data_IF_165901323289
#
_entry.id   IF_165901323289
#
_cell.length_a   1.000
_cell.length_b   1.000
_cell.length_c   1.000
_cell.angle_alpha   90.00
_cell.angle_beta   90.00
_cell.angle_gamma   90.00
#
_symmetry.space_group_name_H-M   'P 1'
#
loop_
_entity.id
_entity.type
_entity.pdbx_description
1 polymer ?
#
# COMPACT_ATOMS: atom_id res chain seq x y z
N UNK A 1 -20.29 1.39 20.30
CA UNK A 1 -20.81 1.03 18.72
C UNK A 1 -21.15 1.73 18.08
N UNK A 2 -21.46 2.86 18.32
CA UNK A 2 -21.75 4.40 17.73
C UNK A 2 -20.16 4.94 16.99
N UNK A 3 -19.04 5.20 18.09
CA UNK A 3 -18.22 5.76 17.48
C UNK A 3 -17.07 4.82 16.24
N UNK A 4 -16.92 3.54 16.67
CA UNK A 4 -16.67 2.85 15.73
C UNK A 4 -17.72 2.77 14.16
N UNK A 5 -19.44 3.66 14.35
CA UNK A 5 -19.52 3.16 12.91
C UNK A 5 -19.31 4.80 12.63
N UNK A 6 -19.14 5.45 13.24
CA UNK A 6 -19.05 7.29 12.73
C UNK A 6 -17.24 7.03 11.87
N UNK A 7 -16.88 6.16 12.82
CA UNK A 7 -15.18 6.43 12.22
C UNK A 7 -15.40 5.45 11.11
N UNK A 8 -16.14 4.40 10.62
CA UNK A 8 -16.32 3.47 9.06
C UNK A 8 -16.68 4.38 8.27
N UNK A 9 -18.47 5.53 8.82
CA UNK A 9 -18.81 5.98 7.85
C UNK A 9 -17.94 7.28 7.21
N UNK A 10 -16.82 8.18 7.96
CA UNK A 10 -15.79 9.09 7.97
C UNK A 10 -15.38 8.65 6.22
N UNK A 11 -14.68 7.41 6.95
CA UNK A 11 -13.61 6.55 6.04
C UNK A 11 -14.28 5.97 4.64
N UNK A 12 -15.47 5.80 4.58
CA UNK A 12 -16.58 5.67 3.45
C UNK A 12 -16.86 7.09 2.54
N UNK A 13 -16.99 7.83 3.08
CA UNK A 13 -17.37 9.01 2.75
C UNK A 13 -15.76 9.77 2.05
N UNK A 14 -15.02 9.60 2.62
CA UNK A 14 -13.13 9.93 1.92
C UNK A 14 -13.18 8.99 0.62
N UNK A 15 -13.71 7.46 0.61
CA UNK A 15 -13.86 7.00 -0.43
C UNK A 15 -14.27 7.12 -1.81
N UNK A 16 -15.80 7.64 -1.60
CA UNK A 16 -16.62 7.76 -2.51
C UNK A 16 -16.31 9.64 -3.11
N UNK A 17 -15.06 10.35 -2.95
CA UNK A 17 -14.51 11.11 -3.80
C UNK A 17 -14.35 10.50 -5.55
N UNK A 18 -15.23 11.10 -6.65
CA UNK A 18 -14.57 11.06 -7.92
C UNK A 18 -13.25 10.45 -8.16
N UNK A 19 -12.95 9.33 -8.20
CA UNK A 19 -11.58 8.57 -9.04
C UNK A 19 -10.66 9.45 -9.96
N UNK A 20 -9.93 10.74 -9.71
CA UNK A 20 -9.93 11.57 -10.22
C UNK A 20 -8.34 10.88 -10.90
N UNK A 21 -8.16 10.95 -12.34
CA UNK A 21 -7.08 10.28 -12.96
C UNK A 21 -5.70 11.08 -12.13
N UNK A 22 -5.00 10.23 -12.05
CA UNK A 22 -3.38 10.33 -11.70
C UNK A 22 -3.15 11.84 -12.33
N UNK A 23 -2.52 13.15 -11.69
CA UNK A 23 -2.33 13.93 -11.97
C UNK A 23 -0.68 14.38 -12.28
N UNK A 24 -0.46 14.87 -13.04
CA UNK A 24 0.86 16.13 -13.01
C UNK A 24 1.32 16.99 -11.14
N UNK A 25 2.10 16.76 -10.50
CA UNK A 25 2.14 17.63 -9.36
C UNK A 25 1.11 16.87 -8.01
N UNK A 26 1.12 15.83 -8.22
CA UNK A 26 -0.46 14.94 -7.59
C UNK A 26 0.95 14.17 -6.42
N UNK A 27 0.85 14.12 -5.33
CA UNK A 27 1.36 12.97 -3.98
C UNK A 27 0.16 11.89 -3.98
N UNK A 28 0.46 10.88 -4.56
CA UNK A 28 0.03 9.07 -3.82
C UNK A 28 0.38 8.85 -2.34
N UNK A 29 -0.17 8.29 -1.27
CA UNK A 29 -0.14 7.64 -0.52
C UNK A 29 -0.74 6.38 -0.52
N UNK A 30 -0.16 5.20 -0.28
CA UNK A 30 -1.13 3.90 -0.23
C UNK A 30 -0.27 3.26 1.05
N UNK A 31 -0.64 2.10 1.58
CA UNK A 31 -1.11 0.66 2.59
C UNK A 31 -1.04 -0.36 1.92
N UNK A 32 -0.83 -1.33 1.65
CA UNK A 32 -0.83 -2.65 1.41
C UNK A 32 -0.05 -3.99 2.50
N UNK A 33 -0.45 -5.06 2.20
CA UNK A 33 0.01 -6.36 2.58
C UNK A 33 0.91 -6.40 1.43
N UNK A 34 2.12 -7.16 1.84
CA UNK A 34 3.26 -8.10 1.30
C UNK A 34 3.31 -9.05 1.49
N UNK A 35 3.51 -10.59 0.71
CA UNK A 35 3.91 -11.82 0.97
C UNK A 35 5.09 -12.27 -0.40
N UNK A 36 6.23 -12.88 0.21
CA UNK A 36 7.17 -13.22 -0.77
C UNK A 36 7.20 -14.53 -0.73
N UNK A 37 7.34 -15.40 -2.16
CA UNK A 37 7.57 -16.38 -2.94
C UNK A 37 8.61 -16.69 -3.31
N UNK A 38 9.58 -17.45 -2.92
CA UNK A 38 10.38 -17.71 -3.37
C UNK A 38 11.01 -19.01 -3.79
N UNK A 39 11.88 -18.71 -5.13
CA UNK A 39 11.52 -20.38 -6.12
C UNK A 39 12.25 -21.23 -5.00
N UNK A 40 11.79 -22.66 -5.97
CA UNK A 40 12.33 -23.65 -4.76
C UNK A 40 13.81 -24.31 -4.79
N UNK A 41 14.18 -23.64 -6.15
CA UNK A 41 15.81 -23.79 -6.26
C UNK A 41 16.70 -23.02 -5.78
N UNK A 42 15.89 -21.73 -5.13
CA UNK A 42 17.24 -21.39 -4.02
C UNK A 42 17.23 -21.64 -2.91
N UNK A 43 16.26 -22.75 -2.03
CA UNK A 43 16.77 -23.59 -1.01
C UNK A 43 16.10 -22.61 0.34
N UNK A 44 15.30 -21.26 -0.15
CA UNK A 44 15.17 -20.43 0.70
C UNK A 44 13.50 -21.00 1.70
N UNK A 45 13.45 -20.38 2.71
CA UNK A 45 11.96 -20.65 2.78
C UNK A 45 11.20 -19.43 2.46
N UNK A 46 9.95 -19.53 2.63
CA UNK A 46 9.17 -18.99 1.49
C UNK A 46 9.00 -17.53 2.86
N UNK A 47 8.66 -16.36 2.14
CA UNK A 47 9.04 -15.07 2.73
C UNK A 47 7.59 -15.46 3.62
N UNK A 48 7.78 -14.47 4.68
CA UNK A 48 6.84 -14.30 5.65
C UNK A 48 6.21 -12.77 5.15
N UNK A 49 4.52 -12.79 5.54
CA UNK A 49 3.71 -11.66 5.11
C UNK A 49 4.03 -10.65 5.97
N UNK A 50 4.03 -9.27 5.85
CA UNK A 50 3.95 -7.93 6.55
C UNK A 50 3.02 -6.79 5.89
N UNK A 51 2.87 -5.91 6.44
CA UNK A 51 2.52 -4.36 6.11
C UNK A 51 3.90 -3.78 5.27
N UNK A 52 3.14 -3.36 4.29
CA UNK A 52 4.03 -2.47 3.40
C UNK A 52 3.15 -0.80 2.90
N UNK A 53 3.95 0.01 2.45
CA UNK A 53 3.90 1.64 2.68
C UNK A 53 4.53 2.22 1.43
N UNK A 54 4.02 3.03 0.73
CA UNK A 54 3.81 3.61 -0.67
C UNK A 54 3.72 5.14 -0.68
N UNK A 55 4.64 5.65 -0.99
CA UNK A 55 4.61 7.07 -1.16
C UNK A 55 4.81 7.76 -2.75
N UNK A 56 4.11 8.00 -3.59
CA UNK A 56 4.31 8.75 -5.10
C UNK A 56 4.38 9.97 -5.08
N UNK A 57 5.08 10.46 -6.62
CA UNK A 57 4.94 12.00 -6.87
C UNK A 57 5.01 11.85 -8.49
N UNK A 58 4.05 12.18 -9.38
CA UNK A 58 3.64 12.46 -10.85
C UNK A 58 4.40 12.97 -10.70
N UNK A 59 5.55 13.42 -11.60
CA UNK A 59 5.76 14.07 -12.57
C UNK A 59 5.26 14.77 -13.30
N UNK A 60 4.69 13.89 -14.22
CA UNK A 60 3.58 14.48 -14.69
C UNK A 60 2.42 13.28 -15.27
N UNK A 61 1.45 13.28 -16.22
CA UNK A 61 0.27 12.51 -16.03
C UNK A 61 0.31 11.28 -16.58
N UNK A 62 1.84 10.50 -17.21
CA UNK A 62 1.91 9.59 -17.52
C UNK A 62 3.87 9.31 -16.96
N UNK A 63 4.35 9.65 -15.89
CA UNK A 63 5.64 9.79 -15.17
C UNK A 63 5.21 9.99 -13.97
N UNK A 64 5.77 9.16 -13.09
CA UNK A 64 5.95 9.30 -11.23
C UNK A 64 7.13 8.69 -10.97
N UNK A 65 7.78 9.13 -9.57
CA UNK A 65 8.32 8.53 -9.13
C UNK A 65 7.84 8.19 -7.70
N UNK A 66 8.24 6.54 -7.61
CA UNK A 66 7.75 5.80 -6.32
C UNK A 66 8.71 5.30 -5.61
N UNK A 67 8.26 5.13 -4.03
CA UNK A 67 9.03 5.00 -3.22
C UNK A 67 8.17 3.95 -2.05
N UNK A 68 8.58 2.65 -2.13
CA UNK A 68 8.07 1.97 -1.32
C UNK A 68 8.75 1.03 -0.31
N UNK A 69 8.25 0.61 0.75
CA UNK A 69 8.87 -0.09 1.89
C UNK A 69 7.99 -0.80 2.46
N UNK A 70 8.36 -2.17 3.16
CA UNK A 70 7.92 -2.99 3.85
C UNK A 70 8.75 -3.53 5.11
N UNK A 71 7.45 -3.60 6.03
CA UNK A 71 8.41 -4.60 7.39
C UNK A 71 8.04 -6.09 7.59
N UNK A 72 8.66 -6.86 6.83
CA UNK A 72 9.01 -8.62 6.86
C UNK A 72 9.30 -9.14 7.93
N UNK A 73 8.84 -9.83 8.74
CA UNK A 73 9.77 -10.58 10.08
C UNK A 73 10.38 -11.46 9.23
N UNK A 74 12.27 -11.70 9.51
CA UNK A 74 12.59 -12.30 8.85
C UNK A 74 12.28 -14.28 9.47
N UNK A 75 11.81 -14.02 10.73
CA UNK A 75 11.74 -15.06 11.31
C UNK A 75 10.20 -15.00 12.24
N UNK A 76 9.22 -16.01 11.79
CA UNK A 76 7.84 -15.75 12.28
C UNK A 76 7.60 -17.76 13.04
N UNK A 77 7.49 -17.11 14.43
CA UNK A 77 7.21 -18.88 14.93
C UNK A 77 6.34 -19.64 13.96
#
# INVERSE_FOLDING_TARGET
MMRRSIAALAVMLVAASELQAQRAGTIELGLFPTIAYFDKSLQLNQGNGGPGARVGFFLSDRLAVEADGSWVPTNAP
#
